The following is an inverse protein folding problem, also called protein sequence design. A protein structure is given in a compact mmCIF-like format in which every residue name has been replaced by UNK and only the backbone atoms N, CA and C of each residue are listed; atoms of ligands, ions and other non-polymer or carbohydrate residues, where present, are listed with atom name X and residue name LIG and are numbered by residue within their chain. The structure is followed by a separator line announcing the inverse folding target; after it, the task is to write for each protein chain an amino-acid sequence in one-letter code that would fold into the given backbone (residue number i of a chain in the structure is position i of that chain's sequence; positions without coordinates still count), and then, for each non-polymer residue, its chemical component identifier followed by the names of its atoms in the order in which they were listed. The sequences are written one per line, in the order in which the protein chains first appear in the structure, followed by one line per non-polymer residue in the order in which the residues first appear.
data_IF_921223984120
#
_entry.id   IF_921223984120
#
_cell.length_a   1.000
_cell.length_b   1.000
_cell.length_c   1.000
_cell.angle_alpha   90.00
_cell.angle_beta   90.00
_cell.angle_gamma   90.00
#
_symmetry.space_group_name_H-M   'P 1'
#
loop_
_entity.id
_entity.type
_entity.pdbx_description
1 polymer ?
#
# COMPACT_ATOMS: atom_id res chain seq x y z
N UNK A 1 -21.47 16.75 -12.78
CA UNK A 1 -20.25 15.42 -12.95
C UNK A 1 -19.41 15.34 -12.43
N UNK A 2 -19.38 14.08 -11.31
CA UNK A 2 -18.66 14.21 -10.30
C UNK A 2 -16.76 14.17 -11.10
N UNK A 3 -16.15 14.65 -10.61
CA UNK A 3 -14.31 14.87 -11.56
C UNK A 3 -14.58 13.21 -11.18
N UNK A 4 -14.60 11.98 -12.16
CA UNK A 4 -14.12 10.68 -12.50
C UNK A 4 -12.39 10.36 -13.19
N UNK A 5 -11.91 11.45 -12.99
CA UNK A 5 -10.46 11.98 -13.69
C UNK A 5 -9.68 11.09 -12.94
N UNK A 6 -9.15 9.67 -13.41
CA UNK A 6 -8.17 8.99 -12.46
C UNK A 6 -6.62 9.69 -12.18
N UNK A 7 -6.63 9.91 -11.05
CA UNK A 7 -5.33 10.11 -10.39
C UNK A 7 -4.21 9.39 -10.13
N UNK A 8 -3.55 9.33 -10.44
CA UNK A 8 -1.52 8.60 -9.87
C UNK A 8 -0.99 9.39 -9.03
N UNK A 9 -1.31 9.13 -7.86
CA UNK A 9 -0.31 9.61 -6.67
C UNK A 9 1.63 9.25 -7.04
N UNK A 10 2.21 10.56 -7.14
CA UNK A 10 3.55 10.10 -7.49
C UNK A 10 4.21 9.96 -5.76
N UNK A 11 5.25 9.68 -5.91
CA UNK A 11 6.27 9.85 -4.19
C UNK A 11 5.78 10.16 -3.23
N UNK A 12 4.16 9.21 -2.91
CA UNK A 12 3.80 9.51 -1.67
C UNK A 12 3.75 8.10 -0.95
N UNK A 13 4.17 8.64 0.49
CA UNK A 13 4.79 7.24 1.83
C UNK A 13 3.38 6.51 1.93
N UNK A 14 3.57 5.41 2.07
CA UNK A 14 2.36 4.51 2.68
C UNK A 14 0.74 5.53 3.28
N UNK A 15 1.57 5.83 4.67
CA UNK A 15 0.75 6.74 5.68
C UNK A 15 0.05 8.07 4.83
N UNK A 16 0.70 8.45 4.10
CA UNK A 16 0.05 9.63 3.21
C UNK A 16 -0.87 9.10 2.47
N UNK A 17 -0.89 8.19 1.52
CA UNK A 17 -1.44 8.15 0.90
C UNK A 17 -2.81 7.38 1.33
N UNK A 18 -2.82 6.63 2.68
CA UNK A 18 -4.19 6.13 3.49
C UNK A 18 -4.78 7.55 4.15
N UNK A 19 -3.84 8.26 4.32
CA UNK A 19 -4.59 9.61 4.75
C UNK A 19 -5.63 10.25 3.43
N UNK A 20 -4.91 10.18 2.85
CA UNK A 20 -5.50 10.95 1.86
C UNK A 20 -6.64 10.61 1.42
N UNK A 21 -6.62 9.15 1.33
CA UNK A 21 -8.14 8.10 0.98
C UNK A 21 -8.93 8.81 2.05
N UNK A 22 -8.55 8.57 3.35
CA UNK A 22 -9.29 8.80 4.38
C UNK A 22 -10.10 10.08 4.36
N UNK A 23 -9.38 11.22 4.11
CA UNK A 23 -9.80 12.73 3.87
C UNK A 23 -10.29 12.83 2.71
N UNK A 24 -10.28 11.89 1.86
CA UNK A 24 -10.93 12.67 0.56
C UNK A 24 -12.27 11.74 0.24
N UNK A 25 -12.23 10.69 0.46
CA UNK A 25 -13.58 9.95 0.38
C UNK A 25 -15.27 10.55 1.53
N UNK A 26 -15.87 10.87 1.05
CA UNK A 26 -17.21 11.25 1.11
C UNK A 26 -18.47 9.75 0.87
N UNK A 27 -18.34 8.70 0.45
CA UNK A 27 -18.92 7.53 0.12
C UNK A 27 -18.25 6.38 0.34
N UNK A 28 -19.05 4.92 0.19
CA UNK A 28 -18.41 4.00 -0.05
C UNK A 28 -17.17 3.83 -0.67
N UNK A 29 -16.10 3.59 -0.10
CA UNK A 29 -14.96 3.41 -0.83
C UNK A 29 -14.21 2.20 -0.78
N UNK A 30 -13.27 2.02 -1.54
CA UNK A 30 -12.94 0.88 -1.58
C UNK A 30 -10.91 0.83 -1.81
N UNK A 31 -10.29 0.43 -0.84
CA UNK A 31 -8.22 0.17 -0.81
C UNK A 31 -8.59 -0.91 -1.06
N UNK A 32 -7.88 -1.17 -2.55
CA UNK A 32 -7.26 -2.63 -3.23
C UNK A 32 -6.04 -2.30 -2.56
N UNK A 33 -5.44 -3.38 -1.81
CA UNK A 33 -4.38 -3.17 -1.95
C UNK A 33 -3.29 -4.77 -1.96
N UNK A 34 -1.95 -4.44 -3.31
CA UNK A 34 -1.32 -5.87 -4.34
C UNK A 34 -0.60 -5.90 -3.01
N UNK A 35 -0.94 -7.49 -2.44
CA UNK A 35 0.32 -7.82 -1.34
C UNK A 35 -0.96 -8.62 -0.39
N UNK A 36 -0.62 -9.12 0.55
CA UNK A 36 -1.02 -9.46 1.64
C UNK A 36 -1.42 -8.39 2.87
N UNK A 37 -1.99 -8.83 3.91
CA UNK A 37 -2.28 -7.98 4.94
C UNK A 37 -1.25 -8.08 6.10
N UNK A 38 -0.27 -9.03 5.74
CA UNK A 38 0.86 -9.19 6.82
C UNK A 38 1.86 -8.29 6.13
N UNK A 39 1.95 -8.14 4.67
CA UNK A 39 3.01 -7.32 3.97
C UNK A 39 2.53 -6.24 3.99
N UNK A 40 0.83 -5.55 4.62
CA UNK A 40 0.74 -4.30 4.44
C UNK A 40 0.87 -4.00 5.76
N UNK A 41 0.80 -4.47 6.94
CA UNK A 41 0.62 -4.28 8.42
C UNK A 41 2.54 -3.62 9.04
N UNK A 42 2.80 -4.79 8.43
CA UNK A 42 4.84 -4.83 8.32
C UNK A 42 5.28 -3.21 7.44
N UNK A 43 4.88 -3.33 5.94
CA UNK A 43 5.52 -1.89 5.49
C UNK A 43 4.57 -0.27 6.00
N UNK A 44 3.29 -0.64 6.70
CA UNK A 44 3.00 0.61 7.70
C UNK A 44 4.11 0.73 9.72
N UNK A 45 4.46 -0.30 9.91
CA UNK A 45 5.30 -0.44 10.95
C UNK A 45 7.00 -0.09 9.98
N UNK A 46 7.53 -0.62 9.35
CA UNK A 46 8.59 -0.05 8.70
C UNK A 46 8.34 1.68 8.18
N UNK A 47 7.23 2.27 7.48
CA UNK A 47 7.26 3.23 7.57
C UNK A 47 7.20 4.48 8.56
N UNK A 48 6.82 3.93 9.96
CA UNK A 48 6.70 4.53 11.19
C UNK A 48 8.10 4.50 11.63
N UNK A 49 9.08 2.94 11.74
CA UNK A 49 10.55 3.44 12.09
C UNK A 49 11.34 4.74 11.33
N UNK A 50 11.35 4.55 9.68
CA UNK A 50 11.80 5.51 9.59
C UNK A 50 11.73 6.99 9.40
N UNK A 51 10.31 7.73 9.65
CA UNK A 51 9.64 8.55 10.13
C UNK A 51 10.45 9.11 11.65
N UNK A 52 10.38 8.02 12.23
CA UNK A 52 11.41 8.20 13.98
C UNK A 52 13.17 8.31 13.81
N UNK A 53 13.68 7.82 12.56
CA UNK A 53 14.83 7.56 12.16
C UNK A 53 14.95 9.11 11.49
N UNK A 54 14.29 9.67 10.40
CA UNK A 54 14.77 11.03 10.14
C UNK A 54 14.31 12.38 11.10
N UNK A 55 13.68 12.08 11.85
CA UNK A 55 13.10 12.96 12.86
C UNK A 55 14.07 13.44 14.10
N UNK A 56 15.15 12.56 14.01
CA UNK A 56 16.32 12.25 14.74
C UNK A 56 17.55 13.74 14.95
N UNK A 57 17.38 14.14 15.87
CA UNK A 57 18.70 15.73 15.98
C UNK A 57 19.50 15.67 15.52
N UNK A 58 19.99 15.85 14.63
CA UNK A 58 20.96 16.25 14.08
C UNK A 58 22.42 17.03 15.11
N UNK A 59 22.87 16.07 15.83
CA UNK A 59 24.38 16.69 16.86
C UNK A 59 25.25 17.06 15.88
N UNK A 60 25.10 18.57 16.23
CA UNK A 60 25.56 19.06 15.94
C UNK A 60 26.17 20.29 17.51
N UNK A 61 27.05 19.60 18.06
CA UNK A 61 27.87 20.88 18.60
C UNK A 61 29.47 19.82 19.56
N UNK A 62 29.98 20.72 19.24
CA UNK A 62 31.68 20.25 19.83
C UNK A 62 31.46 20.65 21.28
N UNK A 63 32.85 19.79 21.61
CA UNK A 63 33.60 20.21 22.41
C UNK A 63 32.58 19.35 24.56
N UNK A 64 32.92 18.20 24.85
CA UNK A 64 33.98 17.92 25.77
C UNK A 64 34.19 18.18 27.41
N UNK A 65 34.67 18.01 28.11
CA UNK A 65 33.89 17.03 29.55
C UNK A 65 34.10 17.09 31.31
N UNK A 66 33.18 16.95 31.33
CA UNK A 66 33.18 16.70 33.26
C UNK A 66 31.94 15.97 34.02
N UNK A 67 32.08 15.40 34.83
CA UNK A 67 31.15 15.11 36.39
C UNK A 67 30.27 14.38 36.33
N UNK A 68 30.65 13.20 36.95
CA UNK A 68 30.10 12.05 37.82
C UNK A 68 28.65 12.71 38.62
N UNK A 69 27.52 11.47 38.20
CA UNK A 69 26.97 10.74 39.58
C UNK A 69 25.43 11.86 39.77
N UNK A 70 24.34 11.58 39.87
CA UNK A 70 23.40 10.19 40.68
C UNK A 70 22.21 10.13 40.04
N UNK A 71 21.78 9.13 40.27
CA UNK A 71 19.95 9.11 40.53
C UNK A 71 19.15 9.37 39.80
N UNK A 72 18.06 8.61 38.96
CA UNK A 72 16.87 8.36 39.08
C UNK A 72 16.93 7.15 37.96
N UNK A 73 16.48 5.62 38.22
CA UNK A 73 16.29 4.49 37.49
C UNK A 73 15.12 4.72 36.30
N UNK A 74 15.46 5.33 34.95
CA UNK A 74 14.92 5.58 33.61
C UNK A 74 13.50 4.88 33.32
N UNK A 75 12.62 5.67 33.65
CA UNK A 75 11.29 5.07 32.91
C UNK A 75 11.73 5.25 31.46
N UNK A 76 11.73 4.29 30.51
CA UNK A 76 12.14 4.18 28.92
C UNK A 76 10.96 5.25 28.12
N UNK A 77 11.48 6.44 27.95
CA UNK A 77 10.18 6.86 27.35
C UNK A 77 9.71 6.21 26.38
N UNK A 78 8.47 6.66 26.78
CA UNK A 78 6.88 5.54 25.43
C UNK A 78 7.49 6.45 24.16
N UNK A 79 8.45 6.13 23.59
CA UNK A 79 8.25 6.11 22.12
C UNK A 79 7.67 7.02 21.19
N UNK A 80 7.96 8.08 20.39
CA UNK A 80 7.00 8.77 19.93
C UNK A 80 6.63 7.80 18.34
N UNK A 81 6.64 6.57 18.59
CA UNK A 81 6.69 5.63 17.54
C UNK A 81 5.15 5.37 16.86
N UNK A 82 4.28 5.63 18.18
CA UNK A 82 2.48 5.07 17.80
C UNK A 82 1.79 6.30 17.17
N UNK A 83 2.35 7.46 17.53
CA UNK A 83 1.53 8.58 17.62
C UNK A 83 0.61 8.74 16.38
N UNK A 84 1.24 8.88 14.76
CA UNK A 84 0.67 8.80 13.68
C UNK A 84 0.13 7.89 13.12
N UNK A 85 0.95 6.63 12.97
CA UNK A 85 0.69 5.56 11.84
C UNK A 85 -0.24 4.68 13.32
N UNK A 86 -0.47 4.09 14.23
CA UNK A 86 -1.15 3.81 15.36
C UNK A 86 -2.97 4.70 14.98
N UNK A 87 -3.15 6.12 14.89
CA UNK A 87 -4.31 6.52 14.26
C UNK A 87 -4.48 6.07 12.97
N UNK A 88 -3.68 5.95 12.34
CA UNK A 88 -3.99 6.17 10.61
C UNK A 88 -4.61 4.43 10.61
N UNK A 89 -4.20 3.54 10.94
CA UNK A 89 -4.39 2.17 11.13
C UNK A 89 -5.65 1.87 11.62
N UNK A 90 -6.12 2.43 12.96
CA UNK A 90 -7.22 2.38 13.97
C UNK A 90 -8.27 3.17 13.13
N UNK A 91 -8.12 4.35 12.11
CA UNK A 91 -9.05 4.97 11.39
C UNK A 91 -9.70 4.03 10.37
N UNK A 92 -8.72 3.54 9.44
CA UNK A 92 -8.66 2.54 8.48
C UNK A 92 -9.84 1.03 9.23
N UNK A 93 -9.34 0.79 10.21
CA UNK A 93 -10.07 -0.43 10.92
C UNK A 93 -11.20 -0.03 11.38
N UNK A 94 -11.51 0.72 11.97
CA UNK A 94 -13.12 1.37 12.29
C UNK A 94 -13.69 2.22 11.38
N UNK A 95 -13.04 2.33 10.08
CA UNK A 95 -13.88 3.34 9.24
C UNK A 95 -14.73 1.66 8.44
N UNK A 96 -16.37 2.15 8.42
CA UNK A 96 -17.51 1.54 8.20
C UNK A 96 -17.24 2.09 6.45
N UNK A 97 -16.94 2.97 6.01
CA UNK A 97 -16.87 3.74 5.08
C UNK A 97 -15.57 2.77 4.03
N UNK A 98 -15.04 2.07 4.26
CA UNK A 98 -13.63 2.65 3.50
C UNK A 98 -13.91 0.80 3.47
N UNK A 99 -14.03 -0.22 2.59
CA UNK A 99 -13.68 -1.54 2.39
C UNK A 99 -12.19 -1.43 2.05
N UNK A 100 -11.33 -2.79 2.76
CA UNK A 100 -9.64 -2.72 2.46
C UNK A 100 -10.02 -4.50 1.69
N UNK A 101 -9.90 -4.28 0.71
CA UNK A 101 -9.21 -5.81 -0.31
C UNK A 101 -7.97 -6.09 -0.10
N UNK A 102 -7.07 -7.27 0.03
CA UNK A 102 -5.65 -7.78 -0.07
C UNK A 102 -6.11 -8.75 -1.38
N UNK A 103 -5.17 -8.46 -2.26
CA UNK A 103 -4.89 -9.18 -3.50
C UNK A 103 -3.48 -9.69 -3.38
N UNK A 104 -3.15 -10.84 -3.07
CA UNK A 104 -1.73 -11.13 -2.76
C UNK A 104 -0.94 -11.36 -4.11
N UNK A 105 -1.64 -11.82 -5.42
CA UNK A 105 -1.28 -12.10 -6.82
C UNK A 105 -1.87 -11.32 -7.97
N UNK A 106 -1.55 -11.75 -8.60
CA UNK A 106 -2.30 -10.82 -10.32
C UNK A 106 -3.56 -11.54 -9.97
N UNK A 107 -3.56 -13.06 -9.73
CA UNK A 107 -4.85 -13.72 -10.39
C UNK A 107 -6.27 -13.53 -9.51
N UNK A 108 -5.39 -13.04 -8.20
CA UNK A 108 -6.67 -12.30 -7.27
C UNK A 108 -7.46 -11.03 -7.46
N UNK A 109 -5.93 -9.95 -8.05
CA UNK A 109 -6.58 -8.89 -8.72
C UNK A 109 -7.63 -9.17 -9.70
N UNK A 110 -7.17 -9.82 -10.50
CA UNK A 110 -8.01 -10.20 -12.00
C UNK A 110 -9.47 -10.46 -11.27
N UNK A 111 -9.14 -11.35 -10.70
CA UNK A 111 -10.82 -12.16 -10.19
C UNK A 111 -11.48 -11.03 -9.22
N UNK A 112 -10.63 -10.36 -8.59
CA UNK A 112 -11.36 -8.62 -8.13
C UNK A 112 -12.50 -8.20 -8.62
N UNK A 113 -11.36 -7.90 -9.83
CA UNK A 113 -11.78 -6.65 -11.15
C UNK A 113 -12.80 -7.32 -11.84
N UNK A 114 -12.71 -8.88 -11.95
CA UNK A 114 -14.03 -9.39 -13.21
C UNK A 114 -15.50 -9.49 -12.09
N UNK A 115 -15.40 -9.61 -10.58
CA UNK A 115 -16.15 -9.66 -9.55
C UNK A 115 -17.15 -8.36 -9.53
N UNK A 116 -16.22 -7.69 -9.35
CA UNK A 116 -16.36 -6.14 -8.80
C UNK A 116 -17.10 -5.21 -10.24
N UNK A 117 -17.29 -6.19 -11.36
CA UNK A 117 -17.64 -4.96 -12.59
C UNK A 117 -19.06 -5.98 -12.40
N UNK A 118 -19.10 -7.35 -12.00
CA UNK A 118 -20.27 -8.19 -12.16
C UNK A 118 -21.38 -7.54 -11.14
N UNK A 119 -20.90 -7.37 -9.77
CA UNK A 119 -21.78 -6.68 -8.61
C UNK A 119 -22.78 -5.40 -9.16
N UNK A 120 -21.81 -4.60 -9.92
CA UNK A 120 -22.13 -3.26 -10.02
C UNK A 120 -23.22 -3.33 -10.81
N UNK A 121 -23.31 -4.13 -12.27
CA UNK A 121 -24.27 -4.24 -13.36
C UNK A 121 -26.04 -4.68 -12.67
N UNK A 122 -25.53 -5.84 -11.59
CA UNK A 122 -26.73 -6.41 -11.00
C UNK A 122 -27.35 -5.07 -9.76
N UNK A 123 -26.82 -3.99 -9.42
CA UNK A 123 -27.08 -3.09 -8.13
C UNK A 123 -27.72 -1.72 -8.77
N UNK A 124 -27.79 -1.84 -9.98
CA UNK A 124 -28.42 -0.54 -10.75
C UNK A 124 -29.46 -0.03 -9.75
N UNK A 125 -29.29 1.28 -9.24
CA UNK A 125 -30.07 1.63 -7.99
C UNK A 125 -29.79 2.17 -6.99
N UNK A 126 -28.64 2.51 -6.73
CA UNK A 126 -28.66 3.89 -5.59
C UNK A 126 -28.28 5.22 -6.16
N UNK A 127 -29.35 5.71 -6.41
CA UNK A 127 -29.59 7.51 -6.21
C UNK A 127 -28.76 8.28 -5.26
N UNK A 128 -27.67 7.84 -5.01
CA UNK A 128 -26.55 8.75 -4.39
C UNK A 128 -25.56 9.51 -5.13
N UNK A 129 -26.45 10.29 -5.60
CA UNK A 129 -25.90 11.47 -6.73
C UNK A 129 -24.72 12.04 -5.77
N UNK A 130 -23.25 11.99 -6.32
CA UNK A 130 -22.57 13.48 -5.40
C UNK A 130 -21.57 12.78 -4.35
N UNK A 131 -22.01 11.43 -3.64
CA UNK A 131 -20.55 11.80 -2.62
C UNK A 131 -19.47 10.40 -3.20
N UNK A 132 -18.40 11.77 -3.12
CA UNK A 132 -16.64 10.91 -3.34
C UNK A 132 -16.33 9.87 -3.08
N UNK A 133 -17.06 8.64 -3.98
CA UNK A 133 -16.16 7.62 -3.77
C UNK A 133 -15.28 7.21 -4.25
N UNK A 134 -14.31 6.31 -3.99
CA UNK A 134 -12.97 5.94 -4.09
C UNK A 134 -12.54 5.04 -4.27
N UNK A 135 -12.48 4.24 -5.45
CA UNK A 135 -11.58 2.90 -5.46
C UNK A 135 -9.76 3.41 -5.97
N UNK A 136 -9.16 2.76 -4.74
CA UNK A 136 -8.05 2.67 -4.85
C UNK A 136 -6.77 2.13 -4.93
N UNK A 137 -5.73 1.82 -5.50
CA UNK A 137 -5.29 0.68 -5.67
C UNK A 137 -3.17 1.06 -4.75
N UNK A 138 -3.00 0.42 -4.70
CA UNK A 138 -1.94 0.51 -3.75
C UNK A 138 -1.48 -0.83 -4.16
N UNK A 139 -0.20 -0.69 -4.58
CA UNK A 139 1.14 -1.66 -4.86
C UNK A 139 0.66 -2.65 -5.95
N UNK A 140 0.14 -2.27 -6.98
CA UNK A 140 -0.40 -3.23 -8.28
C UNK A 140 0.35 -3.57 -9.05
N UNK A 141 1.34 -2.51 -9.46
CA UNK A 141 2.82 -2.99 -10.17
C UNK A 141 3.76 -4.03 -9.44
N UNK A 142 4.03 -4.18 -7.84
CA UNK A 142 4.59 -4.84 -7.22
C UNK A 142 4.03 -6.24 -7.46
N UNK A 143 3.31 -6.54 -7.35
CA UNK A 143 2.57 -8.17 -7.30
C UNK A 143 2.70 -7.94 -8.77
N UNK A 144 2.75 -7.46 -10.60
CA UNK A 144 3.10 -7.78 -11.69
C UNK A 144 4.40 -8.43 -11.57
N UNK A 145 5.19 -7.64 -11.07
CA UNK A 145 6.48 -7.95 -11.24
C UNK A 145 7.77 -9.34 -11.10
N UNK A 146 6.86 -10.14 -10.13
CA UNK A 146 7.51 -11.74 -10.54
C UNK A 146 6.93 -12.32 -11.63
N UNK A 147 6.34 -11.98 -12.28
CA UNK A 147 5.12 -12.66 -13.44
C UNK A 147 5.48 -12.55 -14.82
N UNK A 148 5.27 -12.99 -15.63
CA UNK A 148 5.20 -12.63 -17.20
C UNK A 148 4.29 -11.46 -17.90
N UNK A 149 2.73 -10.96 -16.32
CA UNK A 149 2.27 -10.07 -17.08
C UNK A 149 2.69 -8.89 -16.51
N UNK A 150 4.39 -8.74 -16.38
CA UNK A 150 4.97 -7.71 -16.08
C UNK A 150 5.60 -6.76 -17.20
N UNK A 151 4.70 -6.40 -17.77
CA UNK A 151 4.62 -5.82 -19.41
C UNK A 151 3.53 -5.13 -19.65
N UNK A 152 3.57 -3.57 -20.57
CA UNK A 152 2.76 -2.90 -21.17
C UNK A 152 1.62 -3.58 -21.42
N UNK A 153 1.81 -4.73 -22.01
CA UNK A 153 0.08 -5.37 -22.31
C UNK A 153 -0.26 -6.07 -21.04
N UNK A 154 0.01 -6.43 -20.15
CA UNK A 154 -0.36 -7.38 -19.03
C UNK A 154 -0.34 -5.76 -18.28
N UNK A 155 0.54 -4.82 -17.70
CA UNK A 155 -0.60 -4.02 -16.85
C UNK A 155 -1.85 -3.26 -17.38
N UNK A 156 -1.85 -2.86 -18.99
CA UNK A 156 -2.79 -2.31 -19.80
C UNK A 156 -3.95 -3.16 -19.44
N UNK A 157 -3.87 -4.37 -19.77
CA UNK A 157 -4.93 -5.67 -19.19
C UNK A 157 -5.67 -5.13 -17.87
N UNK A 158 -4.74 -5.10 -16.84
CA UNK A 158 -5.02 -4.97 -15.08
C UNK A 158 -5.76 -3.38 -15.18
N UNK A 159 -4.72 -2.63 -15.64
CA UNK A 159 -5.90 -0.79 -15.44
C UNK A 159 -6.99 -0.56 -16.11
N UNK A 160 -6.91 -1.27 -17.21
CA UNK A 160 -8.18 -1.32 -18.34
C UNK A 160 -9.45 -1.82 -17.35
N UNK A 161 -9.16 -2.87 -16.78
CA UNK A 161 -10.40 -3.34 -15.97
C UNK A 161 -10.58 -2.50 -14.74
N UNK A 162 -9.37 -1.64 -14.07
CA UNK A 162 -9.43 -0.67 -13.09
C UNK A 162 -10.17 0.11 -13.36
N UNK A 163 -10.31 0.93 -14.37
CA UNK A 163 -10.93 2.16 -15.38
C UNK A 163 -12.36 1.32 -15.30
N UNK A 164 -12.49 0.40 -16.05
CA UNK A 164 -13.88 -0.11 -16.33
C UNK A 164 -14.53 -0.13 -14.70
N UNK A 165 -14.02 -0.86 -14.18
CA UNK A 165 -14.54 -0.92 -12.77
C UNK A 165 -14.81 0.10 -11.83
N UNK A 166 -13.98 1.30 -12.05
CA UNK A 166 -14.17 2.83 -11.29
C UNK A 166 -15.46 3.36 -11.79
N UNK A 167 -15.47 3.26 -13.20
CA UNK A 167 -15.92 4.11 -14.33
C UNK A 167 -17.54 3.53 -13.49
N UNK A 168 -18.12 1.79 -13.65
CA UNK A 168 -18.91 1.05 -13.17
C UNK A 168 -19.66 1.70 -11.62
N UNK A 169 -18.78 1.78 -10.84
CA UNK A 169 -18.92 2.09 -9.77
C UNK A 169 -19.41 3.97 -9.37
N UNK A 170 -18.83 4.47 -10.59
CA UNK A 170 -19.15 5.63 -10.19
C UNK A 170 -18.16 6.60 -9.27
N UNK A 171 -16.87 5.55 -9.29
CA UNK A 171 -15.83 6.22 -8.07
C UNK A 171 -14.83 6.93 -8.69
N UNK A 172 -13.94 7.56 -8.00
CA UNK A 172 -12.66 8.49 -8.59
C UNK A 172 -11.78 7.09 -8.02
N UNK A 173 -10.80 6.68 -9.44
CA UNK A 173 -9.76 5.85 -9.36
C UNK A 173 -8.35 6.45 -9.11
N UNK A 174 -8.12 6.01 -7.95
CA UNK A 174 -6.67 6.61 -7.47
C UNK A 174 -5.40 5.64 -7.01
N UNK A 175 -4.74 5.80 -7.69
CA UNK A 175 -3.45 4.42 -8.07
C UNK A 175 -2.12 5.41 -7.19
N UNK A 176 -1.24 4.59 -6.23
CA UNK A 176 -0.04 4.70 -5.72
C UNK A 176 0.79 3.62 -6.00
N UNK A 177 1.79 3.43 -5.78
CA UNK A 177 3.70 2.72 -5.50
C UNK A 177 4.19 3.22 -4.51
N UNK A 178 4.29 2.66 -3.24
CA UNK A 178 5.04 2.82 -2.34
C UNK A 178 6.26 2.07 -2.06
N UNK A 179 7.64 2.62 -1.92
CA UNK A 179 8.49 1.83 -2.36
C UNK A 179 9.04 0.84 -1.20
N UNK A 180 8.57 0.82 0.03
CA UNK A 180 8.60 0.32 1.26
C UNK A 180 8.02 -1.35 1.12
N UNK A 181 6.77 -1.33 0.05
CA UNK A 181 5.77 -2.32 -0.09
C UNK A 181 6.14 -3.47 -1.01
N UNK A 182 6.67 -3.00 -2.05
CA UNK A 182 7.23 -3.50 -3.30
C UNK A 182 8.98 -4.21 -2.94
N UNK A 183 9.48 -3.45 -2.24
CA UNK A 183 11.39 -4.17 -1.76
C UNK A 183 10.87 -5.70 -1.32
N UNK A 184 9.96 -5.85 -0.37
CA UNK A 184 9.61 -7.03 0.35
C UNK A 184 9.53 -7.81 -0.66
N UNK A 185 8.50 -7.76 -1.30
CA UNK A 185 8.21 -8.83 -2.63
C UNK A 185 9.15 -9.13 -3.29
N UNK A 186 10.09 -8.48 -4.06
CA UNK A 186 11.99 -8.25 -4.36
C UNK A 186 12.39 -9.08 -4.00
N UNK A 187 12.83 -9.34 -2.64
CA UNK A 187 13.47 -10.15 -1.61
C UNK A 187 12.65 -11.37 -1.43
N UNK A 188 11.80 -11.76 -1.38
CA UNK A 188 11.12 -13.08 -1.12
C UNK A 188 11.67 -13.82 -2.38
N UNK A 189 11.47 -13.13 -3.84
CA UNK A 189 12.08 -13.91 -4.88
C UNK A 189 13.68 -14.05 -4.93
N UNK A 190 14.56 -13.34 -4.68
CA UNK A 190 15.50 -13.29 -4.52
C UNK A 190 15.93 -14.62 -3.56
N UNK A 191 15.31 -14.99 -2.75
CA UNK A 191 15.46 -15.54 -1.37
C UNK A 191 14.93 -17.39 -1.87
N UNK A 192 13.82 -17.31 -3.03
CA UNK A 192 13.42 -18.50 -3.45
C UNK A 192 14.36 -18.77 -4.11
N UNK A 193 15.24 -18.42 -5.05
CA UNK A 193 16.64 -18.48 -6.30
C UNK A 193 17.33 -18.70 -5.09
N UNK A 194 18.23 -18.60 -3.91
CA UNK A 194 18.88 -18.90 -3.41
C UNK A 194 18.71 -20.81 -3.10
N UNK A 195 17.13 -20.94 -3.18
CA UNK A 195 16.93 -22.44 -2.40
C UNK A 195 16.89 -22.74 -2.84
N UNK A 196 17.14 -23.04 -4.54
CA UNK A 196 16.69 -23.56 -5.28
C UNK A 196 18.51 -25.19 -5.25
N UNK A 197 18.22 -25.92 -5.92
CA UNK A 197 19.14 -27.33 -5.84
C UNK A 197 20.60 -26.35 -6.91
N UNK A 198 21.60 -26.67 -6.20
CA UNK A 198 23.00 -25.97 -7.10
C UNK A 198 22.55 -26.61 -8.69
N UNK A 199 21.91 -27.75 -8.67
CA UNK A 199 22.02 -28.63 -10.11
C UNK A 199 21.25 -27.45 -10.71
N UNK A 200 20.09 -27.63 -10.47
CA UNK A 200 18.74 -26.19 -10.77
C UNK A 200 19.14 -25.40 -11.35
N UNK A 201 19.97 -24.35 -10.59
CA UNK A 201 20.40 -23.20 -10.85
C UNK A 201 21.64 -23.48 -11.90
N UNK A 202 22.37 -24.38 -12.03
CA UNK A 202 23.37 -24.50 -13.38
C UNK A 202 22.61 -24.33 -14.53
N UNK A 203 21.87 -25.75 -14.62
CA UNK A 203 20.77 -25.75 -16.03
C UNK A 203 19.84 -24.15 -16.21
N UNK A 204 19.54 -23.54 -15.10
CA UNK A 204 19.04 -22.29 -15.80
C UNK A 204 19.85 -21.25 -16.21
N UNK A 205 20.96 -21.07 -15.86
CA UNK A 205 22.49 -20.43 -16.45
C UNK A 205 23.15 -20.71 -17.80
N UNK A 206 22.51 -21.75 -18.36
CA UNK A 206 22.77 -22.48 -19.54
C UNK A 206 21.84 -22.24 -20.92
N UNK A 207 20.63 -21.84 -20.44
CA UNK A 207 19.88 -21.06 -21.26
C UNK A 207 19.78 -19.39 -21.49
#
# INVERSE_FOLDING_TARGET
MADQTPLVLEDLSLTDFVRYILEHHEGSSTLVVGGTKEDFLAAFRDSAERQARSDGPQATCRESPRALHDHFATQPPALPQDAWTAPTLRMLATSRTINVVFCPDITHLRAYLATHAVQLHGNHHSTEAESKRILAFLNIVAIHQPTSAFSAQGLNRTFSGAVEAAYASGSRLVIAECDNFASRHRRNLDTSVETLDPEVRDAAQQL
#
